data_IF_239760182957
#
_entry.id   IF_239760182957
#
_cell.length_a   1.000
_cell.length_b   1.000
_cell.length_c   1.000
_cell.angle_alpha   90.00
_cell.angle_beta   90.00
_cell.angle_gamma   90.00
#
_symmetry.space_group_name_H-M   'P 1'
#
loop_
_entity.id
_entity.type
_entity.pdbx_description
1 polymer ?
#
# COMPACT_ATOMS: atom_id res chain seq x y z
N UNK A 1 -5.75 3.40 19.64
CA UNK A 1 -4.93 2.73 18.68
C UNK A 1 -3.67 3.79 18.55
N UNK A 2 -3.96 4.77 17.83
CA UNK A 2 -3.00 5.65 16.94
C UNK A 2 -2.17 6.13 18.20
N UNK A 3 -2.64 6.78 19.33
CA UNK A 3 -1.57 7.15 20.25
C UNK A 3 -0.51 6.61 20.81
N UNK A 4 -0.86 5.13 20.70
CA UNK A 4 0.52 4.10 21.30
C UNK A 4 0.95 3.32 20.03
N UNK A 5 0.61 4.32 18.87
CA UNK A 5 1.35 3.40 17.23
C UNK A 5 2.76 3.90 17.80
N UNK A 6 3.68 3.24 17.34
CA UNK A 6 5.23 3.03 17.21
C UNK A 6 5.33 2.91 15.92
N UNK A 7 6.16 4.47 15.72
CA UNK A 7 6.79 4.52 14.27
C UNK A 7 8.60 3.98 13.99
N UNK A 8 8.96 3.41 13.20
CA UNK A 8 10.56 3.35 13.05
C UNK A 8 10.67 4.05 11.49
N UNK A 9 11.47 4.85 11.50
CA UNK A 9 12.29 5.33 10.33
C UNK A 9 13.21 4.49 10.25
N UNK A 10 12.88 3.84 8.53
CA UNK A 10 14.47 3.40 8.31
C UNK A 10 15.06 3.84 6.93
N UNK A 11 15.86 3.36 7.20
CA UNK A 11 17.20 4.26 6.12
C UNK A 11 16.70 3.42 4.35
N UNK A 12 15.87 2.62 4.22
CA UNK A 12 16.28 1.95 2.93
C UNK A 12 15.05 3.18 2.42
N UNK A 13 15.39 2.83 0.79
CA UNK A 13 14.44 3.90 -0.27
C UNK A 13 13.31 3.36 -0.50
N UNK A 14 12.61 4.14 -0.57
CA UNK A 14 11.28 3.64 -1.05
C UNK A 14 10.01 2.64 0.08
N UNK A 15 10.16 2.81 1.21
CA UNK A 15 9.69 1.89 1.63
C UNK A 15 8.89 2.06 2.84
N UNK A 16 7.79 1.57 2.95
CA UNK A 16 6.54 2.05 4.13
C UNK A 16 5.84 0.33 4.32
N UNK A 17 5.58 0.07 5.89
CA UNK A 17 4.94 -1.68 6.01
C UNK A 17 5.25 -1.68 7.37
N UNK A 18 4.96 -2.99 7.72
CA UNK A 18 4.69 -2.99 8.90
C UNK A 18 5.02 -4.46 9.42
N UNK A 19 5.35 -4.25 11.19
CA UNK A 19 6.58 -4.68 11.50
C UNK A 19 5.89 -6.12 11.63
N UNK A 20 6.36 -7.53 11.56
CA UNK A 20 5.91 -8.82 11.44
C UNK A 20 5.52 -9.49 13.27
N UNK A 21 6.60 -9.04 13.58
CA UNK A 21 6.84 -8.63 15.03
C UNK A 21 5.56 -8.36 16.20
N UNK A 22 5.77 -7.06 16.26
CA UNK A 22 4.60 -6.56 17.07
C UNK A 22 4.19 -5.47 16.64
N UNK A 23 3.73 -5.68 15.09
CA UNK A 23 2.88 -4.55 14.40
C UNK A 23 2.90 -3.10 14.24
N UNK A 24 4.72 -2.52 14.88
CA UNK A 24 4.87 -1.03 14.11
C UNK A 24 5.40 -0.70 12.89
N UNK A 25 4.83 0.79 12.54
CA UNK A 25 4.80 1.09 11.39
C UNK A 25 6.27 1.21 10.86
N UNK A 26 6.61 1.00 9.82
CA UNK A 26 8.07 1.15 9.20
C UNK A 26 8.05 1.99 8.32
N UNK A 27 8.70 3.45 7.99
CA UNK A 27 8.81 4.38 7.21
C UNK A 27 9.56 4.54 6.75
N UNK A 28 10.48 4.54 4.87
CA UNK A 28 11.75 5.06 4.84
C UNK A 28 11.82 6.61 4.78
N UNK A 29 12.62 6.47 5.73
CA UNK A 29 12.95 8.69 5.53
C UNK A 29 12.87 9.19 4.11
N UNK A 30 13.67 8.19 3.26
CA UNK A 30 13.95 9.06 1.78
C UNK A 30 12.39 8.99 0.87
N UNK A 31 11.30 8.35 1.55
CA UNK A 31 10.22 8.12 0.76
C UNK A 31 9.42 8.87 1.35
N UNK A 32 9.30 9.41 2.47
CA UNK A 32 8.78 10.22 3.34
C UNK A 32 9.22 11.37 2.60
N UNK A 33 10.60 11.89 2.47
CA UNK A 33 10.94 13.38 1.85
C UNK A 33 10.67 13.19 0.44
N UNK A 34 10.69 12.37 -0.59
CA UNK A 34 11.14 12.14 -1.53
C UNK A 34 9.63 11.68 -2.52
N UNK A 35 9.02 11.40 -2.19
CA UNK A 35 7.96 10.53 -2.80
C UNK A 35 6.84 11.58 -3.27
N UNK A 36 6.18 10.97 -4.12
CA UNK A 36 4.56 11.68 -4.62
C UNK A 36 3.61 11.40 -3.18
N UNK A 37 3.31 12.74 -2.77
CA UNK A 37 3.05 13.50 -1.49
C UNK A 37 1.15 12.60 -1.60
N UNK A 38 0.49 12.64 -2.53
CA UNK A 38 -0.24 11.42 -2.64
C UNK A 38 -0.46 9.92 -2.07
N UNK A 39 0.81 9.52 -3.15
CA UNK A 39 0.65 7.99 -2.55
C UNK A 39 1.46 7.92 -1.06
N UNK A 40 2.23 8.82 -0.57
CA UNK A 40 2.43 8.50 0.99
C UNK A 40 1.54 8.65 2.18
N UNK A 41 0.75 9.68 1.59
CA UNK A 41 -0.71 9.72 2.26
C UNK A 41 -1.64 8.07 1.98
N UNK A 42 -1.71 7.32 1.09
CA UNK A 42 -2.51 6.61 0.29
C UNK A 42 -1.71 5.64 1.53
N UNK A 43 -0.28 5.23 1.33
CA UNK A 43 0.20 4.34 1.93
C UNK A 43 -0.03 4.09 3.22
N UNK A 44 0.36 5.33 3.79
CA UNK A 44 -0.28 5.73 5.92
C UNK A 44 -1.71 4.72 5.71
N UNK A 45 -2.31 5.66 5.15
CA UNK A 45 -3.97 4.58 5.22
C UNK A 45 -3.56 3.32 5.25
N UNK A 46 -3.35 2.82 4.19
CA UNK A 46 -2.89 1.14 3.58
C UNK A 46 -2.10 0.53 4.95
N UNK A 47 -1.04 0.85 5.34
CA UNK A 47 -0.15 0.52 6.36
C UNK A 47 -1.44 0.68 7.42
N UNK A 48 -2.18 1.40 7.91
CA UNK A 48 -2.76 1.12 9.42
C UNK A 48 -3.77 0.79 9.41
N UNK A 49 -4.53 -0.01 8.47
CA UNK A 49 -5.17 -0.59 8.36
C UNK A 49 -4.18 -2.45 8.49
N UNK A 50 -3.21 -2.34 8.08
CA UNK A 50 -2.75 -3.37 8.67
C UNK A 50 -2.03 -3.20 10.18
N UNK A 51 -1.58 -2.50 10.98
CA UNK A 51 -1.55 -2.00 11.70
C UNK A 51 -2.69 -2.52 12.98
N UNK A 52 -3.86 -2.25 12.21
CA UNK A 52 -5.05 -2.43 12.50
C UNK A 52 -5.31 -3.79 13.03
N UNK A 53 -5.38 -4.94 11.44
CA UNK A 53 -5.30 -6.39 11.62
C UNK A 53 -4.38 -6.96 12.23
N UNK A 54 -3.30 -6.56 12.31
CA UNK A 54 -2.19 -7.08 13.55
C UNK A 54 -2.37 -6.73 14.57
N UNK A 55 -3.31 -6.28 15.01
CA UNK A 55 -3.88 -6.16 16.59
C UNK A 55 -5.02 -6.88 17.10
N UNK A 56 -5.71 -7.20 15.63
CA UNK A 56 -6.87 -8.19 15.75
C UNK A 56 -6.64 -9.78 15.43
N UNK A 57 -5.38 -9.92 15.40
CA UNK A 57 -4.92 -11.16 15.52
C UNK A 57 -4.91 -12.10 14.16
N UNK A 58 -4.77 -11.00 12.74
CA UNK A 58 -5.03 -11.47 11.77
C UNK A 58 -3.58 -11.85 10.98
N UNK A 59 -3.27 -12.86 10.37
CA UNK A 59 -2.16 -13.43 9.75
C UNK A 59 -1.86 -12.38 8.72
N UNK A 60 -1.15 -11.20 8.42
CA UNK A 60 -0.41 -10.22 7.40
C UNK A 60 -0.04 -11.15 6.21
N UNK A 61 1.00 -11.88 6.96
CA UNK A 61 2.11 -12.18 5.52
C UNK A 61 1.66 -14.10 5.10
N UNK A 62 0.56 -13.50 4.43
CA UNK A 62 -0.02 -15.33 4.54
C UNK A 62 0.36 -15.64 3.19
N UNK A 63 1.01 -17.10 3.39
CA UNK A 63 2.07 -17.23 1.97
C UNK A 63 1.31 -18.57 1.44
N UNK A 64 -0.56 -18.38 1.57
CA UNK A 64 -1.67 -19.26 0.58
C UNK A 64 -2.49 -19.23 -0.30
N UNK A 65 -1.69 -17.31 -0.24
CA UNK A 65 -2.39 -16.42 -1.42
C UNK A 65 -0.97 -15.70 -1.99
N UNK A 66 -1.31 -15.56 -3.35
CA UNK A 66 -0.54 -14.49 -3.84
C UNK A 66 -0.65 -13.29 -3.63
N UNK A 67 0.31 -12.10 -3.05
CA UNK A 67 0.29 -10.70 -3.04
C UNK A 67 -1.06 -10.06 -3.02
N UNK A 68 -1.62 -10.56 -4.62
CA UNK A 68 -2.46 -8.94 -4.48
C UNK A 68 -3.75 -9.61 -4.92
N UNK A 69 -3.93 -10.94 -4.42
CA UNK A 69 -5.42 -11.77 -3.65
C UNK A 69 -5.50 -12.12 -1.99
N UNK A 70 -4.21 -11.62 -1.29
CA UNK A 70 -4.72 -12.00 -0.18
C UNK A 70 -5.24 -10.76 0.96
N UNK A 71 -6.20 -11.45 1.48
CA UNK A 71 -7.30 -10.93 2.05
C UNK A 71 -6.88 -9.47 2.88
N UNK A 72 -5.98 -9.55 3.92
CA UNK A 72 -5.60 -8.34 4.21
C UNK A 72 -4.97 -6.98 3.09
N UNK A 73 -4.43 -7.70 2.49
CA UNK A 73 -4.10 -6.62 1.26
C UNK A 73 -5.24 -6.23 0.48
N UNK A 74 -6.09 -6.98 0.22
CA UNK A 74 -7.80 -6.52 -0.33
C UNK A 74 -8.15 -5.39 0.48
N UNK A 75 -8.12 -5.95 1.84
CA UNK A 75 -8.84 -4.83 2.71
C UNK A 75 -8.14 -3.52 3.02
N UNK A 76 -6.94 -3.82 3.01
CA UNK A 76 -6.28 -2.45 3.27
C UNK A 76 -6.26 -1.52 1.95
N UNK A 77 -6.04 -2.09 0.71
CA UNK A 77 -6.36 -1.68 -0.65
C UNK A 77 -7.73 -0.87 -0.48
N UNK A 78 -8.25 -1.75 -0.18
CA UNK A 78 -9.86 -0.84 -0.62
C UNK A 78 -10.01 0.74 0.64
N UNK A 79 -9.66 0.39 1.45
CA UNK A 79 -9.85 1.98 2.37
C UNK A 79 -8.75 2.92 1.68
N UNK A 80 -7.53 2.36 1.04
CA UNK A 80 -6.78 3.78 0.48
C UNK A 80 -7.59 4.22 -0.78
N UNK A 81 -8.35 2.61 -1.84
CA UNK A 81 -9.15 3.46 -2.86
C UNK A 81 -10.02 4.40 -2.42
N UNK A 82 -10.57 3.91 -1.11
CA UNK A 82 -12.05 4.32 -0.67
C UNK A 82 -11.64 5.87 -0.55
N UNK A 83 -10.46 6.19 0.40
CA UNK A 83 -9.82 7.54 0.51
C UNK A 83 -9.32 8.38 -0.57
N UNK A 84 -8.72 7.36 -1.85
CA UNK A 84 -8.28 8.20 -3.24
C UNK A 84 -9.72 9.03 -4.06
N UNK A 85 -11.05 8.46 -3.92
CA UNK A 85 -12.67 8.43 -4.31
C UNK A 85 -12.80 9.78 -3.68
N UNK A 86 -12.67 9.64 -2.26
CA UNK A 86 -13.23 10.84 -1.74
C UNK A 86 -12.11 11.77 -1.69
N UNK A 87 -11.15 12.04 -2.06
CA UNK A 87 -9.93 13.20 -2.70
C UNK A 87 -9.98 13.58 -4.11
N UNK A 88 -10.87 12.81 -4.85
CA UNK A 88 -11.25 13.23 -6.22
C UNK A 88 -10.49 12.60 -7.26
N UNK A 89 -9.47 11.44 -7.21
CA UNK A 89 -8.68 10.75 -8.09
C UNK A 89 -9.56 10.17 -9.36
N UNK A 90 -8.96 10.50 -10.01
CA UNK A 90 -9.32 9.32 -11.24
C UNK A 90 -8.88 7.94 -10.80
N UNK A 91 -9.63 7.42 -11.96
CA UNK A 91 -8.96 5.93 -11.73
C UNK A 91 -8.19 5.14 -12.45
N UNK A 92 -7.68 6.24 -13.48
CA UNK A 92 -6.08 6.35 -13.50
C UNK A 92 -4.75 6.64 -13.21
N UNK A 93 -5.52 7.73 -12.06
CA UNK A 93 -4.34 7.92 -11.05
C UNK A 93 -4.56 6.88 -9.62
N UNK A 94 -5.37 6.03 -9.99
CA UNK A 94 -5.40 4.99 -8.37
C UNK A 94 -4.83 3.79 -9.10
N UNK A 95 -4.71 3.81 -10.34
CA UNK A 95 -4.11 2.51 -10.92
C UNK A 95 -2.19 2.49 -10.62
N UNK A 96 -2.10 4.07 -11.18
CA UNK A 96 -0.66 4.67 -10.81
C UNK A 96 -0.40 4.50 -8.78
N UNK A 97 -1.35 4.51 -8.48
CA UNK A 97 -0.89 4.19 -6.81
C UNK A 97 -0.93 3.01 -6.42
N UNK A 98 -1.27 1.87 -7.43
CA UNK A 98 -1.89 0.62 -6.71
C UNK A 98 -0.49 -0.65 -7.46
N UNK A 99 -0.05 0.56 -8.90
CA UNK A 99 1.31 -0.53 -9.57
C UNK A 99 2.01 -0.24 -8.70
N UNK A 100 3.02 -1.15 -7.61
CA UNK A 100 4.00 -1.45 -7.71
C UNK A 100 5.36 -1.70 -8.39
N UNK A 101 6.67 -1.45 -7.96
CA UNK A 101 7.54 -1.53 -9.19
C UNK A 101 7.64 -3.38 -9.37
N UNK A 102 7.54 -3.95 -8.27
CA UNK A 102 7.59 -6.09 -8.69
C UNK A 102 6.29 -6.08 -9.32
N UNK A 103 5.18 -5.69 -9.72
CA UNK A 103 3.24 -6.15 -9.89
C UNK A 103 3.81 -6.04 -11.35
N UNK A 104 3.50 -6.73 -12.00
CA UNK A 104 3.21 -6.52 -13.68
C UNK A 104 1.65 -6.18 -14.00
N UNK A 105 1.66 -6.16 -15.42
CA UNK A 105 0.40 -5.26 -15.53
C UNK A 105 -1.00 -6.41 -15.37
N UNK A 106 -0.62 -7.92 -15.80
CA UNK A 106 -1.82 -8.77 -15.22
C UNK A 106 -2.27 -8.10 -14.17
N UNK A 107 -1.25 -8.60 -13.11
CA UNK A 107 -1.82 -8.53 -11.73
C UNK A 107 -2.29 -7.43 -11.57
N UNK A 108 -1.94 -5.59 -11.80
CA UNK A 108 -2.86 -4.74 -11.94
C UNK A 108 -4.13 -4.59 -12.26
N UNK A 109 -4.11 -5.66 -13.23
CA UNK A 109 -5.88 -5.50 -13.87
C UNK A 109 -6.55 -6.28 -12.87
N UNK A 110 -5.77 -7.64 -12.44
CA UNK A 110 -6.46 -8.22 -11.72
C UNK A 110 -6.84 -7.71 -10.02
N UNK A 111 -6.64 -6.93 -9.61
CA UNK A 111 -6.26 -6.03 -8.71
C UNK A 111 -7.44 -5.19 -8.46
N UNK A 112 -6.98 -3.95 -9.94
CA UNK A 112 -7.71 -2.99 -9.77
C UNK A 112 -9.40 -3.82 -10.48
N UNK A 113 -9.63 -5.06 -10.91
CA UNK A 113 -10.59 -5.59 -11.00
C UNK A 113 -11.52 -5.96 -9.42
N UNK A 114 -10.81 -6.40 -8.86
CA UNK A 114 -11.30 -6.85 -7.55
C UNK A 114 -11.59 -5.32 -6.36
N UNK A 115 -10.70 -4.31 -6.55
CA UNK A 115 -11.07 -2.94 -6.08
C UNK A 115 -12.01 -2.44 -6.54
N UNK A 116 -12.75 -2.95 -7.72
CA UNK A 116 -13.71 -1.91 -8.54
C UNK A 116 -13.41 -0.79 -9.13
N UNK A 117 -12.25 -0.86 -9.72
CA UNK A 117 -11.80 0.36 -10.18
C UNK A 117 -11.45 0.13 -11.78
N UNK A 118 -11.12 0.72 -12.28
CA UNK A 118 -11.75 0.62 -14.08
C UNK A 118 -9.66 0.82 -13.76
N UNK A 119 -9.31 -0.09 -14.60
CA UNK A 119 -8.28 -0.22 -15.26
C UNK A 119 -7.50 0.56 -16.42
N UNK A 120 -6.25 1.16 -15.91
CA UNK A 120 -5.60 2.05 -16.96
C UNK A 120 -4.38 1.46 -17.07
N UNK A 121 -3.81 1.46 -18.26
CA UNK A 121 -2.09 1.41 -18.14
C UNK A 121 -0.81 2.20 -17.66
N UNK A 122 -0.04 1.48 -16.69
CA UNK A 122 0.42 2.22 -16.17
C UNK A 122 2.18 2.08 -16.61
N UNK A 123 2.83 3.22 -17.24
CA UNK A 123 4.30 2.90 -17.45
C UNK A 123 5.43 2.38 -16.32
N UNK A 124 6.35 1.90 -16.44
CA UNK A 124 7.03 1.26 -15.92
C UNK A 124 8.41 2.12 -15.87
N UNK A 125 8.35 3.55 -15.52
CA UNK A 125 9.41 4.32 -15.62
C UNK A 125 10.00 4.91 -14.16
N UNK A 126 9.08 4.84 -13.34
CA UNK A 126 9.75 4.87 -11.94
C UNK A 126 9.77 4.07 -11.05
N UNK A 127 11.05 3.54 -11.05
CA UNK A 127 11.42 2.09 -9.78
C UNK A 127 11.32 2.51 -9.01
N UNK A 128 12.33 3.78 -8.71
CA UNK A 128 12.34 4.29 -7.22
C UNK A 128 10.85 5.43 -6.48
N UNK A 129 10.16 5.39 -7.12
CA UNK A 129 9.23 6.27 -6.83
C UNK A 129 8.20 5.92 -5.41
N UNK A 130 8.08 4.10 -5.34
CA UNK A 130 7.10 4.01 -4.39
C UNK A 130 7.74 2.34 -4.12
N UNK A 131 7.91 1.69 -2.81
CA UNK A 131 7.65 0.87 -2.77
C UNK A 131 7.12 0.35 -1.21
N UNK A 132 6.84 -0.81 -1.28
CA UNK A 132 6.37 -1.92 -0.28
C UNK A 132 6.67 -3.04 0.08
N UNK A 133 6.69 -3.32 1.43
CA UNK A 133 7.41 -4.95 2.18
C UNK A 133 5.84 -5.46 2.38
#
# INVERSE_FOLDING_TARGET
MLHNLKVEFSGRRGYMGVSDIDGHLIISAYYLNNGDMIDIYLDIIHELVHVRQFMEGKELFDNRYDYIDRPTEIEAYSHAVEEARNLGLTDERICEYLKTEWMNDEELKRLAKTLNVKYAYVKEQEKDRRRRF
#
